data_IF_909613472090
#
_entry.id   IF_909613472090
#
_cell.length_a   1.000
_cell.length_b   1.000
_cell.length_c   1.000
_cell.angle_alpha   90.00
_cell.angle_beta   90.00
_cell.angle_gamma   90.00
#
_symmetry.space_group_name_H-M   'P 1'
#
loop_
_entity.id
_entity.type
_entity.pdbx_description
1 polymer ?
#
# COMPACT_ATOMS: atom_id res chain seq x y z
N UNK A 1 -9.42 -2.70 -0.89
CA UNK A 1 -8.50 -3.55 -0.09
C UNK A 1 -6.85 -2.64 -0.13
N UNK A 2 -6.30 -3.28 -1.52
CA UNK A 2 -5.28 -2.88 -1.91
C UNK A 2 -4.86 -1.87 -1.12
N UNK A 3 -5.67 -0.52 -1.57
CA UNK A 3 -4.59 0.68 -1.16
C UNK A 3 -4.58 1.07 0.49
N UNK A 4 -5.78 0.53 1.33
CA UNK A 4 -5.69 0.57 2.97
C UNK A 4 -4.50 -0.49 3.10
N UNK A 5 -4.60 -1.45 2.88
CA UNK A 5 -2.80 -2.29 3.06
C UNK A 5 -1.82 -1.66 2.81
N UNK A 6 -1.50 -0.80 1.83
CA UNK A 6 -0.46 0.17 1.44
C UNK A 6 -0.17 0.99 2.17
N UNK A 7 -0.78 2.05 2.28
CA UNK A 7 -1.37 3.38 2.97
C UNK A 7 -1.45 3.65 4.65
N UNK A 8 -2.77 2.64 4.78
CA UNK A 8 -3.17 3.04 6.45
C UNK A 8 -3.09 1.23 7.21
N UNK A 9 -3.50 0.65 6.74
CA UNK A 9 -3.63 -0.81 7.66
C UNK A 9 -2.25 -1.34 8.60
N UNK A 10 -2.30 -1.38 9.73
CA UNK A 10 -1.65 -1.91 10.35
C UNK A 10 -1.63 -3.01 11.59
N UNK A 11 -1.13 -3.55 12.17
CA UNK A 11 -1.68 -4.84 13.59
C UNK A 11 -0.18 -4.69 14.25
N UNK A 12 -0.63 -3.78 14.95
CA UNK A 12 1.10 -3.89 16.16
C UNK A 12 0.72 -4.52 17.74
N UNK A 13 1.44 -5.46 18.19
CA UNK A 13 1.85 -5.42 18.79
C UNK A 13 2.46 -4.82 19.96
N UNK A 14 2.52 -4.74 21.09
CA UNK A 14 4.14 -4.62 21.95
C UNK A 14 4.86 -5.64 22.74
N UNK A 15 5.79 -5.16 23.58
CA UNK A 15 6.73 -6.71 23.93
C UNK A 15 6.14 -7.54 24.34
N UNK A 16 5.08 -6.91 25.14
CA UNK A 16 4.04 -8.24 25.59
C UNK A 16 3.25 -9.01 25.35
N UNK A 17 3.14 -8.65 23.99
CA UNK A 17 2.11 -9.35 23.03
C UNK A 17 0.88 -9.17 23.46
N UNK A 18 0.59 -7.60 23.81
CA UNK A 18 -0.56 -7.03 23.89
C UNK A 18 -0.99 -5.97 22.68
N UNK A 19 -2.39 -6.71 21.97
CA UNK A 19 -2.48 -6.05 20.64
C UNK A 19 -2.99 -4.34 21.18
N UNK A 20 -2.30 -3.29 20.51
CA UNK A 20 -2.45 -1.76 20.68
C UNK A 20 -3.62 -1.36 19.38
N UNK A 21 -3.71 -1.94 18.13
CA UNK A 21 -4.51 -1.65 17.26
C UNK A 21 -5.95 -2.73 17.51
N UNK A 22 -6.63 -2.51 18.56
CA UNK A 22 -7.99 -3.78 18.55
C UNK A 22 -9.43 -3.05 18.47
N UNK A 23 -9.34 -1.81 17.52
CA UNK A 23 -10.20 -1.62 17.54
C UNK A 23 -9.65 -0.20 16.13
N UNK A 24 -11.01 0.18 15.53
CA UNK A 24 -11.15 1.41 14.08
C UNK A 24 -10.89 2.49 14.40
N UNK A 25 -10.65 2.67 15.65
CA UNK A 25 -9.93 4.23 16.44
C UNK A 25 -8.44 3.90 15.65
N UNK A 26 -7.83 2.92 16.14
CA UNK A 26 -6.52 2.46 16.29
C UNK A 26 -6.01 2.28 15.01
N UNK A 27 -6.72 1.04 14.12
CA UNK A 27 -6.82 0.13 12.89
C UNK A 27 -7.78 1.15 11.73
N UNK A 28 -6.79 2.06 11.06
CA UNK A 28 -7.31 2.73 10.37
C UNK A 28 -7.61 2.53 8.93
N UNK A 29 -8.91 1.91 8.63
CA UNK A 29 -9.56 1.57 7.13
C UNK A 29 -10.25 2.37 6.44
N UNK A 30 -9.63 2.90 5.79
CA UNK A 30 -9.63 4.18 4.51
C UNK A 30 -11.51 4.75 4.60
N UNK A 31 -11.97 5.56 4.52
CA UNK A 31 -13.14 6.18 4.46
C UNK A 31 -13.31 6.46 2.96
N UNK A 32 -14.73 6.70 2.03
CA UNK A 32 -14.94 6.88 1.26
C UNK A 32 -14.26 8.48 0.06
N UNK A 33 -14.03 9.59 0.90
CA UNK A 33 -12.89 10.28 0.60
C UNK A 33 -11.68 10.40 0.18
N UNK A 34 -11.13 9.23 1.29
CA UNK A 34 -10.24 8.99 0.99
C UNK A 34 -9.28 7.94 0.14
N UNK A 35 -10.15 7.41 -0.78
CA UNK A 35 -10.01 6.61 -2.07
C UNK A 35 -10.20 7.76 -3.22
N UNK A 36 -9.17 7.58 -4.15
CA UNK A 36 -9.26 8.01 -5.93
C UNK A 36 -10.41 7.52 -6.59
N UNK A 37 -11.32 7.90 -7.25
CA UNK A 37 -12.38 7.34 -8.09
C UNK A 37 -11.87 6.15 -8.94
N UNK A 38 -12.01 4.95 -9.37
CA UNK A 38 -11.79 3.92 -9.31
C UNK A 38 -12.32 3.49 -10.89
N UNK A 39 -11.29 3.29 -11.87
CA UNK A 39 -11.15 3.23 -13.56
C UNK A 39 -10.86 1.40 -13.47
N UNK A 40 -11.91 0.77 -14.23
CA UNK A 40 -11.92 -0.49 -14.75
C UNK A 40 -11.84 -0.22 -16.19
N UNK A 41 -11.26 -1.49 -16.79
CA UNK A 41 -11.27 -2.08 -17.83
C UNK A 41 -11.25 -3.45 -17.89
N UNK A 42 -11.60 -4.42 -18.81
CA UNK A 42 -11.59 -5.72 -19.59
C UNK A 42 -11.17 -6.15 -20.46
N UNK A 43 -9.95 -7.30 -19.92
CA UNK A 43 -10.31 -8.33 -21.02
C UNK A 43 -10.20 -9.99 -20.87
N UNK A 44 -10.44 -10.07 -21.59
CA UNK A 44 -11.24 -11.72 -22.15
C UNK A 44 -10.31 -12.35 -22.16
N UNK A 45 -10.04 -13.53 -21.52
CA UNK A 45 -9.35 -15.35 -21.80
C UNK A 45 -10.02 -16.46 -21.41
N UNK A 46 -11.20 -16.57 -21.95
CA UNK A 46 -11.80 -17.50 -21.51
C UNK A 46 -11.57 -18.97 -20.43
N UNK A 47 -11.61 -19.47 -19.97
CA UNK A 47 -11.01 -20.93 -19.05
C UNK A 47 -11.43 -21.63 -20.20
N UNK A 48 -10.58 -23.15 -20.36
CA UNK A 48 -11.06 -24.21 -21.10
C UNK A 48 -11.67 -25.21 -20.22
N UNK A 49 -11.51 -24.70 -19.09
CA UNK A 49 -11.59 -25.78 -18.01
C UNK A 49 -12.72 -25.39 -16.90
N UNK A 50 -13.63 -23.98 -17.42
CA UNK A 50 -15.41 -24.24 -17.02
C UNK A 50 -16.08 -24.00 -17.53
N UNK A 51 -17.23 -24.78 -17.99
CA UNK A 51 -18.55 -24.72 -18.18
C UNK A 51 -18.72 -23.67 -19.12
N UNK A 52 -18.62 -22.62 -18.41
CA UNK A 52 -18.95 -21.14 -18.88
C UNK A 52 -17.65 -20.10 -19.17
N UNK A 53 -16.65 -20.73 -19.33
CA UNK A 53 -15.43 -19.83 -19.45
C UNK A 53 -15.12 -18.74 -18.67
N UNK A 54 -15.47 -18.69 -17.05
CA UNK A 54 -15.44 -17.77 -16.18
C UNK A 54 -14.07 -18.06 -15.19
N UNK A 55 -13.59 -16.98 -15.17
CA UNK A 55 -12.17 -17.29 -13.96
C UNK A 55 -12.42 -16.31 -13.08
N UNK A 56 -11.70 -16.58 -11.57
CA UNK A 56 -12.36 -16.18 -10.61
C UNK A 56 -11.47 -14.87 -10.40
N UNK A 57 -12.05 -13.38 -9.78
CA UNK A 57 -11.67 -12.31 -9.89
C UNK A 57 -11.62 -11.47 -8.64
N UNK A 58 -12.59 -11.94 -7.45
CA UNK A 58 -12.65 -11.40 -6.31
C UNK A 58 -11.46 -10.86 -5.66
N UNK A 59 -9.86 -11.32 -5.49
CA UNK A 59 -8.76 -10.77 -5.12
C UNK A 59 -8.13 -10.20 -5.42
N UNK A 60 -8.43 -10.53 -6.87
CA UNK A 60 -7.43 -9.23 -8.29
C UNK A 60 -7.20 -7.70 -7.39
N UNK A 61 -7.93 -7.00 -6.75
CA UNK A 61 -7.76 -5.99 -5.81
C UNK A 61 -7.45 -5.92 -4.94
N UNK A 62 -7.16 -6.90 -4.43
CA UNK A 62 -6.38 -6.70 -3.25
C UNK A 62 -4.76 -7.47 -3.37
N UNK A 63 -4.74 -8.31 -3.99
CA UNK A 63 -3.10 -8.80 -5.05
C UNK A 63 -2.77 -8.20 -5.39
N UNK A 64 -2.92 -6.96 -6.59
CA UNK A 64 -2.69 -6.74 -7.42
C UNK A 64 -2.39 -5.00 -6.78
N UNK A 65 -3.50 -4.65 -6.26
CA UNK A 65 -3.29 -2.57 -6.02
C UNK A 65 -2.14 -2.64 -4.61
N UNK A 66 -2.22 -3.30 -3.67
CA UNK A 66 -1.48 -2.98 -2.72
C UNK A 66 0.32 -2.84 -3.20
N UNK A 67 0.74 -3.48 -3.99
CA UNK A 67 1.65 -3.38 -4.76
C UNK A 67 1.92 -2.08 -5.67
N UNK A 68 0.95 -2.28 -6.63
CA UNK A 68 0.55 -0.84 -7.41
C UNK A 68 0.94 0.37 -6.66
N UNK A 69 0.42 0.64 -5.19
CA UNK A 69 0.32 1.70 -4.81
C UNK A 69 1.31 1.95 -4.04
N UNK A 70 2.02 0.90 -3.75
CA UNK A 70 3.75 1.39 -2.90
C UNK A 70 4.54 1.52 -4.04
N UNK A 71 4.54 0.92 -4.92
CA UNK A 71 5.69 1.04 -6.33
C UNK A 71 5.35 2.76 -6.50
N UNK A 72 3.99 3.20 -6.60
CA UNK A 72 3.83 4.56 -6.94
C UNK A 72 4.35 5.43 -6.12
N UNK A 73 4.37 4.98 -4.61
CA UNK A 73 4.60 5.84 -3.79
C UNK A 73 6.00 5.87 -3.73
N UNK A 74 7.16 4.75 -4.17
CA UNK A 74 8.47 4.36 -4.20
C UNK A 74 9.29 5.05 -5.15
N UNK A 75 8.12 5.20 -6.58
CA UNK A 75 8.73 5.59 -7.91
C UNK A 75 8.90 7.13 -7.65
N UNK A 76 7.77 8.18 -6.82
CA UNK A 76 7.73 9.54 -6.49
C UNK A 76 9.42 9.54 -5.53
N UNK A 77 9.68 8.87 -4.34
CA UNK A 77 10.89 8.97 -4.08
C UNK A 77 11.71 8.96 -4.35
N UNK A 78 11.87 8.07 -5.68
CA UNK A 78 12.94 7.52 -6.70
C UNK A 78 13.67 8.82 -6.50
N UNK A 79 13.84 10.07 -7.01
CA UNK A 79 15.15 11.06 -7.07
C UNK A 79 15.95 11.16 -5.90
N UNK A 80 15.03 11.03 -4.69
CA UNK A 80 16.09 11.43 -3.48
C UNK A 80 16.94 9.82 -3.17
N UNK A 81 16.97 9.04 -4.25
CA UNK A 81 17.69 7.75 -3.67
C UNK A 81 16.91 7.01 -2.70
N UNK A 82 15.78 7.25 -2.33
CA UNK A 82 14.83 6.12 -1.67
C UNK A 82 14.37 5.23 -2.90
N UNK A 83 14.70 3.72 -2.66
CA UNK A 83 14.25 2.94 -3.46
C UNK A 83 13.45 1.83 -2.78
N UNK A 84 13.29 1.68 -1.24
CA UNK A 84 12.71 0.80 -0.60
C UNK A 84 11.73 1.34 0.65
N UNK A 85 10.64 1.31 1.28
CA UNK A 85 10.15 1.34 2.34
C UNK A 85 9.11 0.07 2.55
N UNK A 86 9.41 -0.41 4.12
CA UNK A 86 8.44 -1.12 4.37
C UNK A 86 6.75 -0.71 4.47
N UNK A 87 5.99 -1.47 4.25
CA UNK A 87 4.51 -0.78 3.90
C UNK A 87 3.95 -1.03 5.69
N UNK A 88 2.85 -0.41 5.94
CA UNK A 88 2.52 0.83 5.35
C UNK A 88 3.23 1.96 5.11
N UNK A 89 2.65 2.64 3.95
CA UNK A 89 3.26 4.09 3.68
C UNK A 89 2.56 4.93 4.22
N UNK A 90 2.92 4.97 6.00
CA UNK A 90 2.04 6.05 6.50
C UNK A 90 2.55 7.27 6.13
N UNK A 91 1.80 8.68 6.23
CA UNK A 91 2.26 9.94 6.24
C UNK A 91 3.88 10.14 6.97
N UNK A 92 3.93 10.01 8.35
CA UNK A 92 4.88 10.13 8.96
C UNK A 92 6.11 9.40 8.62
N UNK A 93 6.09 7.69 8.21
CA UNK A 93 7.51 6.86 7.82
C UNK A 93 7.61 7.31 6.03
N UNK A 94 6.85 8.23 5.19
CA UNK A 94 7.33 8.49 4.06
C UNK A 94 8.15 9.99 4.55
N UNK A 95 7.84 11.00 5.34
CA UNK A 95 8.32 11.81 6.07
C UNK A 95 9.34 12.13 6.34
N UNK A 96 9.63 10.89 7.52
CA UNK A 96 11.05 10.97 7.83
C UNK A 96 11.87 10.42 7.59
N UNK A 97 11.74 9.15 5.86
CA UNK A 97 12.07 8.94 5.08
C UNK A 97 13.03 10.15 3.96
N UNK A 98 11.79 11.12 3.43
CA UNK A 98 12.50 12.20 2.89
C UNK A 98 13.36 13.15 3.75
N UNK A 99 13.36 13.34 5.06
CA UNK A 99 14.09 13.88 5.78
C UNK A 99 15.46 13.74 6.13
N UNK A 100 15.87 11.96 6.38
CA UNK A 100 17.09 11.39 6.56
C UNK A 100 17.52 11.78 5.06
N UNK A 101 17.23 11.44 3.47
CA UNK A 101 17.25 11.81 2.71
C UNK A 101 18.25 13.07 2.31
N UNK A 102 17.51 13.86 2.68
CA UNK A 102 17.93 15.52 2.44
C UNK A 102 19.47 15.73 3.66
N UNK A 103 19.12 15.10 4.99
CA UNK A 103 20.59 15.08 5.65
C UNK A 103 21.77 14.48 5.10
N UNK A 104 21.32 13.51 4.45
CA UNK A 104 22.41 12.87 3.66
C UNK A 104 23.36 13.41 2.47
N UNK A 105 22.16 14.13 1.79
CA UNK A 105 22.45 15.20 0.39
C UNK A 105 23.13 16.27 0.94
N UNK A 106 22.92 16.52 2.45
CA UNK A 106 23.69 17.81 2.93
C UNK A 106 25.29 17.47 3.74
N UNK A 107 25.27 16.50 4.53
CA UNK A 107 26.42 16.14 4.66
C UNK A 107 27.42 15.57 4.07
N UNK A 108 26.98 15.58 2.88
CA UNK A 108 28.21 15.13 1.66
C UNK A 108 28.67 16.01 0.91
N UNK A 109 28.95 17.46 1.73
CA UNK A 109 29.24 17.98 0.73
C UNK A 109 30.64 18.46 1.72
#
# INVERSE_FOLDING_TARGET
QGIAQALYEYVVYDDNGQLLTPSLNEYAVPRAHQLPPLEADFIETPSPLNPLGAKGVGEGGAIAATPAVANAVLDALRPLGIRHLDIPLTPEKVWAAIQEARERSTGSR
#
